data_IF_780977986143
#
_entry.id   IF_780977986143
#
_cell.length_a   1.000
_cell.length_b   1.000
_cell.length_c   1.000
_cell.angle_alpha   90.00
_cell.angle_beta   90.00
_cell.angle_gamma   90.00
#
_symmetry.space_group_name_H-M   'P 1'
#
loop_
_entity.id
_entity.type
_entity.pdbx_description
1 polymer ?
#
# COMPACT_ATOMS: atom_id res chain seq x y z
N UNK A 1 4.31 -16.64 31.00
CA UNK A 1 4.08 -15.29 30.04
C UNK A 1 3.16 -15.87 28.90
N UNK A 2 1.81 -14.91 29.03
CA UNK A 2 0.56 -15.62 28.60
C UNK A 2 0.63 -14.92 27.16
N UNK A 3 0.82 -15.48 26.11
CA UNK A 3 0.40 -15.31 24.52
C UNK A 3 -0.94 -14.78 24.44
N UNK A 4 -1.70 -13.41 25.08
CA UNK A 4 -2.37 -13.08 24.87
C UNK A 4 -2.85 -12.42 23.54
N UNK A 5 -3.76 -12.94 23.02
CA UNK A 5 -3.84 -12.38 22.01
C UNK A 5 -3.81 -10.48 21.77
N UNK A 6 -3.54 -9.92 20.76
CA UNK A 6 -3.86 -8.47 20.51
C UNK A 6 -5.32 -8.24 20.56
N UNK A 7 -5.72 -9.15 19.87
CA UNK A 7 -7.80 -9.35 20.05
C UNK A 7 -7.89 -9.37 21.29
N UNK A 8 -8.02 -9.90 22.21
CA UNK A 8 -8.02 -10.58 23.59
C UNK A 8 -8.00 -9.25 24.23
N UNK A 9 -6.85 -8.56 24.19
CA UNK A 9 -6.17 -7.21 24.98
C UNK A 9 -6.88 -6.13 24.92
N UNK A 10 -7.44 -6.19 23.36
CA UNK A 10 -8.45 -5.08 23.11
C UNK A 10 -9.48 -4.99 23.67
N UNK A 11 -10.62 -6.21 23.75
CA UNK A 11 -11.20 -7.09 24.27
C UNK A 11 -12.17 -6.28 25.92
N UNK A 12 -10.28 -6.93 26.69
CA UNK A 12 -10.32 -6.55 28.04
C UNK A 12 -10.10 -5.65 28.06
N UNK A 13 -9.53 -4.41 27.60
CA UNK A 13 -9.63 -2.83 27.54
C UNK A 13 -10.52 -2.10 27.40
N UNK A 14 -11.83 -2.67 27.13
CA UNK A 14 -12.85 -1.97 26.73
C UNK A 14 -11.77 -1.14 25.72
N UNK A 15 -11.20 -1.11 24.52
CA UNK A 15 -10.55 -0.52 23.73
C UNK A 15 -12.14 -0.66 22.26
N UNK A 16 -12.62 0.06 21.86
CA UNK A 16 -13.36 0.25 20.93
C UNK A 16 -12.46 -0.39 19.40
N UNK A 17 -12.81 -1.67 19.60
CA UNK A 17 -12.30 -2.72 17.95
C UNK A 17 -12.98 -2.37 17.19
N UNK A 18 -12.15 -1.94 15.94
CA UNK A 18 -12.42 -2.05 14.32
C UNK A 18 -13.82 -1.33 14.30
N UNK A 19 -13.67 0.41 14.26
CA UNK A 19 -14.13 1.13 13.85
C UNK A 19 -13.69 2.57 13.00
N UNK A 20 -12.10 2.21 12.92
CA UNK A 20 -11.47 3.72 12.27
C UNK A 20 -10.85 2.95 11.00
N UNK A 21 -10.79 1.94 10.50
CA UNK A 21 -10.84 1.96 9.12
C UNK A 21 -11.95 2.18 7.88
N UNK A 22 -11.53 2.97 7.80
CA UNK A 22 -12.48 3.61 6.46
C UNK A 22 -13.16 2.84 5.42
N UNK A 23 -14.32 2.56 5.26
CA UNK A 23 -14.99 1.70 4.76
C UNK A 23 -14.97 1.93 3.17
N UNK A 24 -14.20 1.31 2.22
CA UNK A 24 -13.60 1.28 0.98
C UNK A 24 -14.57 0.16 0.63
N UNK A 25 -15.03 0.37 -0.76
CA UNK A 25 -15.97 -0.79 -1.38
C UNK A 25 -14.78 -1.63 -2.34
N UNK A 26 -14.07 -1.12 -2.56
CA UNK A 26 -12.81 -1.47 -3.35
C UNK A 26 -11.74 -1.25 -3.51
N UNK A 27 -10.53 -2.70 -3.23
CA UNK A 27 -8.97 -2.30 -2.94
C UNK A 27 -8.54 -2.67 -4.22
N UNK A 28 -7.58 -1.81 -5.19
CA UNK A 28 -6.76 -1.71 -6.18
C UNK A 28 -5.08 -2.12 -5.82
N UNK A 29 -4.62 -3.05 -5.47
CA UNK A 29 -3.48 -3.56 -5.36
C UNK A 29 -2.35 -3.04 -6.48
N UNK A 30 -1.74 -2.41 -6.24
CA UNK A 30 -0.47 -2.06 -7.54
C UNK A 30 1.13 -2.36 -6.81
N UNK A 31 1.14 -3.17 -7.76
CA UNK A 31 2.78 -3.68 -7.17
C UNK A 31 3.61 -2.31 -7.78
N UNK A 32 4.27 -2.20 -6.81
CA UNK A 32 5.30 -1.08 -6.26
C UNK A 32 6.91 -1.08 -5.93
N UNK A 33 8.04 -1.40 -6.46
CA UNK A 33 8.85 -1.24 -5.90
C UNK A 33 8.79 -0.25 -4.40
N UNK A 34 9.61 -0.48 -3.30
CA UNK A 34 10.10 0.30 -2.16
C UNK A 34 10.79 0.98 -2.58
N UNK A 35 11.49 2.30 -1.81
CA UNK A 35 10.54 2.89 -1.03
C UNK A 35 9.10 3.48 -0.83
N UNK A 36 8.55 3.16 0.09
CA UNK A 36 7.03 3.72 -0.85
C UNK A 36 6.89 5.16 1.21
N UNK A 37 6.24 5.99 0.66
CA UNK A 37 5.78 6.71 1.64
C UNK A 37 5.00 6.75 2.20
N UNK A 38 4.45 7.46 3.36
CA UNK A 38 3.44 7.63 3.75
C UNK A 38 2.15 7.93 2.74
N UNK A 39 2.12 8.80 1.83
CA UNK A 39 1.07 8.90 0.85
C UNK A 39 1.93 7.85 -0.37
N UNK A 40 0.96 7.06 -0.31
CA UNK A 40 1.03 5.95 -1.52
C UNK A 40 1.49 6.63 -2.65
N UNK A 41 0.34 7.45 -3.43
CA UNK A 41 0.40 8.03 -4.25
C UNK A 41 2.10 8.80 -4.78
N UNK A 42 2.51 9.22 -4.11
CA UNK A 42 3.94 10.37 -4.01
C UNK A 42 4.86 8.99 -3.97
N UNK A 43 4.52 7.93 -4.16
CA UNK A 43 5.71 6.96 -3.54
C UNK A 43 6.46 6.81 -5.25
N UNK A 44 8.02 6.76 -5.05
CA UNK A 44 8.83 6.83 -6.02
C UNK A 44 8.49 5.65 -6.80
N UNK A 45 8.28 5.95 -8.18
CA UNK A 45 7.98 4.90 -9.19
C UNK A 45 6.41 4.84 -9.39
N UNK A 46 5.63 5.59 -9.06
CA UNK A 46 4.03 6.05 -9.31
C UNK A 46 4.11 7.24 -10.50
N UNK A 47 3.88 6.78 -11.83
CA UNK A 47 3.76 7.40 -12.88
C UNK A 47 2.34 8.84 -12.45
N UNK A 48 2.87 9.98 -13.50
CA UNK A 48 2.08 10.91 -12.95
C UNK A 48 0.19 10.48 -13.42
N UNK A 49 0.14 9.99 -14.32
CA UNK A 49 -1.39 9.23 -15.23
C UNK A 49 -2.03 8.40 -13.76
N UNK A 50 -1.26 7.70 -12.90
CA UNK A 50 -1.65 6.77 -11.67
C UNK A 50 -1.97 8.25 -10.58
N UNK A 51 -1.37 9.25 -10.58
CA UNK A 51 -1.29 10.58 -9.55
C UNK A 51 -2.40 10.89 -9.54
N UNK A 52 -3.02 11.58 -10.56
CA UNK A 52 -3.37 12.15 -11.32
C UNK A 52 -4.96 11.49 -10.91
N UNK A 53 -5.29 9.75 -11.28
CA UNK A 53 -6.48 9.19 -11.17
C UNK A 53 -6.44 9.23 -9.75
N UNK A 54 -6.07 8.90 -9.06
CA UNK A 54 -5.75 8.52 -7.95
C UNK A 54 -6.51 10.08 -7.21
N UNK A 55 -6.00 10.97 -7.11
CA UNK A 55 -6.69 12.66 -6.86
C UNK A 55 -8.00 12.81 -7.06
N UNK A 56 -8.33 12.22 -8.18
CA UNK A 56 -9.59 12.41 -8.87
C UNK A 56 -10.37 11.26 -8.17
N UNK A 57 -10.22 9.98 -8.09
CA UNK A 57 -10.67 9.13 -6.70
C UNK A 57 -10.77 9.70 -5.19
N UNK A 58 -10.06 10.21 -4.81
CA UNK A 58 -9.88 10.06 -3.48
C UNK A 58 -10.62 11.89 -3.28
N UNK A 59 -10.85 13.14 -4.21
CA UNK A 59 -11.63 13.75 -3.70
C UNK A 59 -13.10 13.59 -4.03
N UNK A 60 -13.41 12.59 -4.81
CA UNK A 60 -14.53 12.01 -5.02
C UNK A 60 -14.96 10.47 -3.79
N UNK A 61 -14.87 10.54 -3.37
CA UNK A 61 -14.88 9.55 -1.94
C UNK A 61 -15.94 8.68 -2.02
N UNK A 62 -16.82 9.75 -1.99
CA UNK A 62 -18.70 9.11 -1.29
C UNK A 62 -18.69 8.13 -3.01
N UNK A 63 -18.62 8.77 -4.03
CA UNK A 63 -18.45 8.00 -4.98
C UNK A 63 -17.52 6.79 -5.61
N UNK A 64 -16.58 6.85 -5.20
CA UNK A 64 -15.43 5.67 -5.56
C UNK A 64 -15.87 4.79 -4.50
N UNK A 65 -15.27 5.07 -3.48
CA UNK A 65 -15.04 4.08 -2.26
C UNK A 65 -13.89 3.17 -2.63
N UNK A 66 -12.51 3.73 -3.24
CA UNK A 66 -12.02 3.26 -4.12
C UNK A 66 -10.22 3.21 -2.75
N UNK A 67 -9.43 2.38 -2.67
CA UNK A 67 -8.72 2.68 -2.29
C UNK A 67 -7.27 1.83 -3.05
N UNK A 68 -5.88 2.86 -3.31
CA UNK A 68 -5.38 2.25 -3.94
C UNK A 68 -4.15 1.68 -2.81
N UNK A 69 -3.34 0.31 -3.52
CA UNK A 69 -2.80 -0.35 -2.20
C UNK A 69 -1.17 -0.69 -3.02
N UNK A 70 -0.43 0.10 -2.49
CA UNK A 70 1.27 -0.18 -2.94
C UNK A 70 1.61 -2.04 -2.48
N UNK A 71 1.78 -2.60 -2.84
CA UNK A 71 2.43 -4.28 -2.96
C UNK A 71 4.02 -4.49 -3.43
N UNK A 72 4.22 -5.21 -2.99
CA UNK A 72 5.59 -5.21 -3.13
C UNK A 72 5.90 -6.63 -3.83
N UNK A 73 6.34 -6.71 -4.87
CA UNK A 73 6.64 -8.07 -5.80
C UNK A 73 8.33 -8.20 -5.88
N UNK A 74 8.90 -9.23 -5.60
CA UNK A 74 9.84 -9.66 -5.68
C UNK A 74 10.91 -8.94 -7.20
N UNK A 75 9.75 -9.77 -8.14
CA UNK A 75 10.31 -9.12 -9.61
C UNK A 75 10.51 -8.03 -10.03
N UNK A 76 10.30 -6.58 -8.91
CA UNK A 76 10.48 -5.81 -9.61
C UNK A 76 11.47 -4.82 -8.95
N UNK A 77 12.61 -6.12 -7.72
CA UNK A 77 13.75 -5.88 -7.98
C UNK A 77 14.75 -5.37 -9.45
N UNK A 78 14.93 -4.08 -9.09
CA UNK A 78 16.00 -3.90 -10.38
C UNK A 78 17.86 -5.15 -9.99
N UNK A 79 17.68 -6.15 -11.30
CA UNK A 79 18.79 -6.56 -11.08
C UNK A 79 19.75 -5.27 -10.77
N UNK A 80 20.86 -5.51 -9.84
CA UNK A 80 22.16 -4.79 -10.29
C UNK A 80 22.55 -5.32 -11.54
N UNK A 81 22.73 -4.36 -12.45
CA UNK A 81 23.08 -4.42 -13.77
C UNK A 81 24.87 -4.66 -13.47
N UNK A 82 24.67 -6.04 -13.74
CA UNK A 82 25.94 -6.47 -13.75
C UNK A 82 26.74 -6.32 -14.80
N UNK A 83 27.83 -5.19 -14.65
CA UNK A 83 28.27 -4.74 -15.59
C UNK A 83 29.98 -5.70 -16.55
N UNK A 84 29.31 -7.08 -16.38
CA UNK A 84 30.57 -7.87 -17.17
C UNK A 84 29.64 -9.21 -17.84
N UNK A 85 29.25 -8.71 -19.03
CA UNK A 85 29.57 -9.88 -20.47
C UNK A 85 29.59 -9.02 -21.17
N UNK A 86 31.01 -8.61 -22.00
CA UNK A 86 31.37 -8.88 -23.09
C UNK A 86 32.85 -9.53 -23.47
N UNK A 87 32.94 -10.29 -23.09
CA UNK A 87 34.16 -11.17 -23.91
C UNK A 87 33.74 -11.74 -24.80
N UNK A 88 34.38 -12.13 -26.08
CA UNK A 88 34.31 -12.37 -27.58
C UNK A 88 34.30 -13.58 -27.34
#
# INVERSE_FOLDING_TARGET
MENVFCAEQSQQSGVDIINSASEHQLYVAIECPPSWTSYDLESKGIPDNLRELGETIYDDYDRFQTRFLLIYNERLKRSPHSPYTSHE
#
